data_IF_445201323966
#
_entry.id   IF_445201323966
#
_cell.length_a   1.000
_cell.length_b   1.000
_cell.length_c   1.000
_cell.angle_alpha   90.00
_cell.angle_beta   90.00
_cell.angle_gamma   90.00
#
_symmetry.space_group_name_H-M   'P 1'
#
loop_
_entity.id
_entity.type
_entity.pdbx_description
1 polymer ?
#
# COMPACT_ATOMS: atom_id res chain seq x y z
N UNK A 1 30.40 -70.35 -7.00
CA UNK A 1 29.51 -69.18 -6.19
C UNK A 1 29.87 -67.67 -6.79
N UNK A 2 28.64 -67.91 -7.58
CA UNK A 2 28.69 -66.12 -7.89
C UNK A 2 26.99 -65.44 -7.71
N UNK A 3 26.96 -64.42 -6.87
CA UNK A 3 25.45 -63.67 -5.97
C UNK A 3 25.61 -62.86 -7.25
N UNK A 4 24.34 -62.81 -7.12
CA UNK A 4 23.67 -61.83 -7.73
C UNK A 4 23.13 -60.64 -7.23
N UNK A 5 23.86 -59.55 -7.46
CA UNK A 5 22.97 -58.40 -7.00
C UNK A 5 22.42 -57.60 -7.50
N UNK A 6 20.69 -57.33 -7.22
CA UNK A 6 20.03 -56.90 -8.00
C UNK A 6 19.66 -55.58 -7.05
N UNK A 7 19.96 -54.47 -7.75
CA UNK A 7 20.04 -52.98 -7.65
C UNK A 7 18.69 -52.62 -7.77
N UNK A 8 17.48 -52.53 -6.78
CA UNK A 8 16.70 -52.03 -6.95
C UNK A 8 16.39 -50.11 -6.92
N UNK A 9 16.44 -49.55 -7.93
CA UNK A 9 16.52 -48.13 -8.17
C UNK A 9 15.13 -47.32 -7.60
N UNK A 10 15.35 -46.68 -6.21
CA UNK A 10 13.70 -46.12 -6.01
C UNK A 10 13.77 -44.91 -6.50
N UNK A 11 13.29 -44.46 -8.36
CA UNK A 11 12.95 -43.45 -7.83
C UNK A 11 12.24 -42.43 -7.19
N UNK A 12 12.40 -41.64 -6.73
CA UNK A 12 12.09 -40.55 -5.34
C UNK A 12 11.12 -39.64 -6.49
N UNK A 13 9.76 -39.91 -7.07
CA UNK A 13 9.48 -39.11 -7.59
C UNK A 13 9.42 -37.35 -6.58
N UNK A 14 9.92 -36.62 -7.09
CA UNK A 14 9.48 -35.12 -6.18
C UNK A 14 7.80 -34.68 -6.51
N UNK A 15 7.33 -34.61 -5.76
CA UNK A 15 6.08 -33.92 -5.74
C UNK A 15 5.65 -32.75 -5.82
N UNK A 16 6.16 -32.02 -6.44
CA UNK A 16 5.98 -30.87 -6.16
C UNK A 16 4.69 -30.15 -5.48
N UNK A 17 4.85 -29.42 -4.67
CA UNK A 17 4.00 -29.01 -4.21
C UNK A 17 2.87 -28.17 -4.52
N UNK A 18 1.55 -28.36 -4.88
CA UNK A 18 1.09 -26.98 -5.79
C UNK A 18 0.95 -25.95 -4.70
N UNK A 19 1.48 -25.02 -5.61
CA UNK A 19 1.37 -23.52 -5.13
C UNK A 19 -0.06 -23.63 -5.37
N UNK A 20 -0.78 -22.71 -4.28
CA UNK A 20 -1.87 -22.59 -3.91
C UNK A 20 -2.33 -21.57 -5.12
N UNK A 21 -2.91 -21.52 -6.10
CA UNK A 21 -3.30 -20.36 -6.90
C UNK A 21 -4.11 -19.44 -6.10
N UNK A 22 -4.10 -18.24 -6.33
CA UNK A 22 -4.92 -17.27 -5.41
C UNK A 22 -6.11 -17.55 -6.55
N UNK A 23 -7.41 -17.62 -5.36
CA UNK A 23 -8.83 -17.91 -5.67
C UNK A 23 -8.75 -16.61 -6.98
N UNK A 24 -8.93 -17.61 -7.88
CA UNK A 24 -9.66 -16.80 -9.72
C UNK A 24 -10.65 -15.77 -8.81
N UNK A 25 -10.87 -14.59 -9.27
CA UNK A 25 -11.63 -12.87 -8.95
C UNK A 25 -11.50 -13.12 -7.47
N UNK A 26 -10.41 -12.47 -6.59
CA UNK A 26 -10.03 -12.23 -5.38
C UNK A 26 -8.88 -10.66 -6.05
N UNK A 27 -8.91 -9.52 -5.33
CA UNK A 27 -8.11 -8.58 -5.34
C UNK A 27 -7.19 -8.62 -4.04
N UNK A 28 -5.86 -9.09 -4.37
CA UNK A 28 -5.15 -9.40 -3.89
C UNK A 28 -4.44 -7.77 -3.16
N UNK A 29 -3.39 -7.17 -1.64
CA UNK A 29 -3.06 -6.10 -1.38
C UNK A 29 -1.69 -7.06 -0.69
N UNK A 30 -0.60 -5.79 -1.23
CA UNK A 30 1.15 -7.19 0.00
C UNK A 30 1.59 -5.53 0.13
N UNK A 31 1.50 -5.72 1.63
CA UNK A 31 2.73 -4.22 2.09
C UNK A 31 4.12 -5.24 2.33
N UNK A 32 4.24 -4.80 1.44
CA UNK A 32 6.29 -5.17 1.39
C UNK A 32 6.85 -4.05 2.20
N UNK A 33 7.87 -5.10 2.91
CA UNK A 33 8.97 -4.20 3.72
C UNK A 33 9.95 -3.62 3.26
N UNK A 34 9.98 -2.05 3.27
CA UNK A 34 11.10 -1.43 2.68
C UNK A 34 11.68 -0.36 3.44
N UNK A 35 11.19 -0.84 4.82
CA UNK A 35 12.00 -0.05 6.04
C UNK A 35 11.72 1.42 6.65
N UNK A 36 10.07 1.31 6.37
CA UNK A 36 10.09 2.73 6.55
C UNK A 36 9.87 3.50 5.04
N UNK A 37 9.83 3.22 4.18
CA UNK A 37 9.45 3.52 2.77
C UNK A 37 8.06 3.55 2.13
N UNK A 38 7.37 3.23 0.95
CA UNK A 38 5.80 2.47 0.55
C UNK A 38 6.80 1.67 0.34
N UNK A 39 5.77 0.59 -0.62
CA UNK A 39 5.87 -0.57 -1.39
C UNK A 39 4.53 -1.36 -1.04
N UNK A 40 3.76 -1.10 -1.75
CA UNK A 40 1.90 -1.36 -1.83
C UNK A 40 1.92 -2.04 -3.12
N UNK A 41 2.09 -3.47 -3.36
CA UNK A 41 2.03 -4.59 -4.58
C UNK A 41 0.19 -4.88 -4.32
N UNK A 42 -0.70 -4.40 -5.44
CA UNK A 42 -2.00 -4.34 -6.07
C UNK A 42 -2.17 -5.60 -7.23
N UNK A 43 -2.41 -7.04 -6.91
CA UNK A 43 -2.93 -7.78 -8.01
C UNK A 43 -3.97 -7.47 -7.86
N UNK A 44 -5.12 -7.23 -8.98
CA UNK A 44 -6.28 -7.41 -9.60
C UNK A 44 -6.74 -8.42 -9.93
N UNK A 45 -7.88 -8.57 -9.62
CA UNK A 45 -8.60 -9.98 -9.93
C UNK A 45 -8.69 -10.30 -11.62
N UNK A 46 -8.32 -9.78 -12.34
CA UNK A 46 -7.90 -10.42 -13.64
C UNK A 46 -6.39 -10.16 -13.74
N UNK A 47 -5.56 -10.44 -12.96
CA UNK A 47 -4.35 -10.49 -12.71
C UNK A 47 -3.13 -9.43 -13.42
N UNK A 48 -3.73 -8.33 -13.28
CA UNK A 48 -3.07 -7.20 -13.49
C UNK A 48 -2.49 -6.60 -11.96
N UNK A 49 -0.85 -6.15 -12.18
CA UNK A 49 -0.09 -5.70 -10.90
C UNK A 49 -0.41 -3.78 -11.19
N UNK A 50 -0.38 -3.52 -9.71
CA UNK A 50 -0.24 -2.45 -9.63
C UNK A 50 0.71 -1.71 -8.15
N UNK A 51 1.48 -1.15 -8.68
CA UNK A 51 2.14 -0.87 -7.58
C UNK A 51 2.33 0.80 -7.38
N UNK A 52 2.16 0.78 -5.91
CA UNK A 52 1.66 2.02 -5.35
C UNK A 52 3.23 2.46 -4.45
N UNK A 53 3.94 3.02 -5.16
CA UNK A 53 5.07 3.26 -4.48
C UNK A 53 6.52 2.19 -4.44
N UNK A 54 7.63 2.31 -4.38
CA UNK A 54 8.68 1.50 -4.08
C UNK A 54 9.47 1.24 -3.36
N UNK A 55 9.78 2.14 -2.69
CA UNK A 55 10.67 2.22 -1.47
C UNK A 55 12.24 2.93 -1.70
N UNK A 56 13.35 2.69 -1.37
CA UNK A 56 14.35 3.43 -1.31
C UNK A 56 15.17 3.24 -2.51
N UNK A 57 15.67 3.54 -3.36
CA UNK A 57 16.75 3.00 -4.05
C UNK A 57 18.05 2.38 -4.11
N UNK A 58 17.58 1.26 -3.28
CA UNK A 58 17.97 0.07 -2.81
C UNK A 58 18.49 -1.35 -3.65
N UNK A 59 19.21 -1.81 -3.70
CA UNK A 59 18.79 -3.49 -3.75
C UNK A 59 17.98 -4.33 -2.93
N UNK A 60 18.23 -3.98 -1.70
CA UNK A 60 17.31 -5.06 -0.82
C UNK A 60 15.77 -4.80 -0.90
N UNK A 61 15.19 -3.10 -1.60
CA UNK A 61 13.96 -3.22 -1.42
C UNK A 61 13.64 -4.00 -2.70
N UNK A 62 14.11 -3.42 -3.88
CA UNK A 62 13.97 -3.79 -4.97
C UNK A 62 13.70 -5.60 -5.29
N UNK A 63 14.65 -6.35 -4.51
CA UNK A 63 14.87 -7.51 -4.36
C UNK A 63 13.46 -7.93 -3.09
N UNK A 64 13.05 -7.38 -2.78
CA UNK A 64 11.87 -7.81 -2.17
C UNK A 64 10.41 -7.69 -2.58
N UNK A 65 10.64 -6.48 -3.14
CA UNK A 65 9.13 -6.03 -3.99
C UNK A 65 9.11 -7.10 -5.15
N UNK A 66 10.19 -7.40 -5.87
CA UNK A 66 10.49 -8.59 -6.46
C UNK A 66 10.07 -9.61 -6.33
N UNK A 67 10.51 -10.53 -5.54
CA UNK A 67 10.24 -11.55 -4.67
C UNK A 67 9.24 -11.77 -4.32
N UNK A 68 8.62 -10.76 -3.58
CA UNK A 68 7.01 -10.91 -3.33
C UNK A 68 6.56 -11.18 -4.56
N UNK A 69 6.39 -10.15 -5.65
CA UNK A 69 5.74 -9.69 -7.26
C UNK A 69 5.71 -11.33 -8.22
N UNK A 70 6.88 -11.91 -7.77
CA UNK A 70 7.35 -13.24 -8.78
C UNK A 70 6.67 -13.99 -7.89
N UNK A 71 7.50 -14.16 -6.95
CA UNK A 71 7.50 -15.89 -5.68
C UNK A 71 6.28 -15.72 -5.09
N UNK A 72 5.77 -14.78 -5.06
CA UNK A 72 4.44 -14.93 -3.88
C UNK A 72 2.92 -14.86 -4.66
N UNK A 73 3.20 -13.32 -5.29
CA UNK A 73 1.80 -12.97 -5.93
C UNK A 73 1.41 -13.82 -7.47
N UNK A 74 2.83 -14.21 -7.91
CA UNK A 74 2.55 -14.80 -9.19
C UNK A 74 2.45 -13.96 -10.66
N UNK A 75 3.10 -12.56 -10.09
CA UNK A 75 3.36 -11.27 -11.39
C UNK A 75 4.51 -11.67 -12.01
N UNK A 76 4.61 -11.32 -13.73
CA UNK A 76 6.18 -11.33 -13.81
C UNK A 76 6.50 -9.84 -14.36
N UNK A 77 5.81 -8.79 -14.21
CA UNK A 77 6.05 -7.43 -14.14
C UNK A 77 4.77 -6.74 -13.35
N UNK A 78 5.35 -5.11 -13.65
CA UNK A 78 4.19 -4.29 -13.22
C UNK A 78 4.05 -3.61 -13.88
N UNK A 79 2.27 -3.43 -14.25
CA UNK A 79 1.34 -2.95 -15.18
C UNK A 79 1.66 -1.69 -15.13
N UNK A 80 1.22 -0.90 -13.92
CA UNK A 80 1.10 0.07 -13.70
C UNK A 80 1.98 0.64 -12.17
N UNK A 81 2.95 1.40 -12.37
CA UNK A 81 3.58 2.01 -11.47
C UNK A 81 3.10 3.16 -10.84
N UNK A 82 2.64 3.77 -9.44
CA UNK A 82 2.05 5.02 -9.01
C UNK A 82 3.23 5.35 -8.59
N UNK A 83 3.81 6.77 -8.49
CA UNK A 83 4.39 7.00 -7.22
C UNK A 83 3.63 8.18 -6.11
N UNK A 84 3.04 8.06 -5.33
CA UNK A 84 2.53 8.87 -4.80
C UNK A 84 2.67 10.32 -4.66
N UNK A 85 4.23 10.69 -4.51
CA UNK A 85 4.68 11.69 -4.30
C UNK A 85 6.44 11.54 -4.67
N UNK A 86 7.14 12.60 -4.59
CA UNK A 86 8.39 12.75 -4.82
C UNK A 86 9.85 12.33 -4.03
N UNK A 87 9.38 11.83 -2.81
CA UNK A 87 10.49 11.20 -1.84
C UNK A 87 11.06 10.17 -2.05
N UNK A 88 12.19 9.89 -2.12
CA UNK A 88 13.27 8.93 -2.68
C UNK A 88 12.48 7.38 -2.24
N UNK A 89 12.09 7.41 -0.98
CA UNK A 89 11.40 6.35 -0.36
C UNK A 89 10.14 6.02 -0.85
N UNK A 90 9.44 6.32 -1.41
CA UNK A 90 8.50 5.92 -2.03
C UNK A 90 8.35 5.79 -3.83
N UNK A 91 9.39 7.25 -4.50
CA UNK A 91 9.76 6.72 -6.11
C UNK A 91 11.10 6.18 -6.58
N UNK A 92 11.89 5.88 -5.89
CA UNK A 92 13.35 5.81 -6.17
C UNK A 92 13.68 4.44 -5.87
N UNK A 93 12.90 3.96 -5.50
CA UNK A 93 13.23 2.27 -5.58
C UNK A 93 12.92 1.69 -7.14
N UNK A 94 11.82 2.17 -7.73
CA UNK A 94 11.58 1.83 -9.53
C UNK A 94 12.57 2.00 -9.94
N UNK A 95 13.57 2.92 -10.04
CA UNK A 95 15.00 2.47 -10.28
C UNK A 95 15.52 1.41 -10.47
N UNK A 96 15.78 0.58 -9.22
CA UNK A 96 16.41 -0.26 -8.81
C UNK A 96 15.81 -1.70 -9.08
N UNK A 97 14.23 -1.50 -8.94
CA UNK A 97 12.95 -2.80 -9.41
C UNK A 97 13.33 -2.71 -11.14
N UNK A 98 13.52 -1.75 -11.87
CA UNK A 98 13.33 -1.99 -13.82
C UNK A 98 14.25 -2.53 -13.99
N UNK A 99 15.61 -2.67 -13.58
CA UNK A 99 16.66 -3.40 -13.82
C UNK A 99 16.21 -4.99 -13.38
N UNK A 100 14.99 -5.66 -12.48
CA UNK A 100 14.87 -6.52 -11.95
C UNK A 100 13.51 -7.32 -12.42
N UNK A 101 12.69 -6.26 -12.90
CA UNK A 101 11.21 -6.77 -13.61
C UNK A 101 10.85 -5.58 -14.52
N UNK A 102 10.44 -5.98 -15.44
CA UNK A 102 9.62 -4.96 -16.34
C UNK A 102 8.52 -3.92 -15.40
N UNK A 103 8.73 -2.70 -15.78
CA UNK A 103 7.17 -1.68 -15.07
C UNK A 103 6.91 -0.98 -16.54
N UNK A 104 5.37 -1.26 -17.21
CA UNK A 104 5.16 -0.72 -18.20
C UNK A 104 4.80 0.23 -17.95
N UNK A 105 3.68 1.31 -16.93
CA UNK A 105 3.57 2.89 -16.89
C UNK A 105 3.72 3.42 -16.34
N UNK A 106 4.30 4.71 -15.86
CA UNK A 106 4.65 5.14 -14.72
C UNK A 106 3.21 6.33 -14.28
N UNK A 107 3.58 6.65 -13.32
CA UNK A 107 1.99 7.46 -13.46
C UNK A 107 2.46 8.43 -11.39
N UNK A 108 2.39 9.65 -11.58
CA UNK A 108 2.42 11.07 -10.51
C UNK A 108 1.51 11.64 -9.86
N UNK A 109 2.01 12.38 -9.39
CA UNK A 109 1.27 13.62 -8.75
C UNK A 109 1.20 14.74 -9.51
N UNK A 110 1.61 14.73 -10.73
CA UNK A 110 1.70 15.82 -11.64
C UNK A 110 3.10 15.87 -12.61
N UNK A 111 3.52 16.67 -13.44
CA UNK A 111 4.66 16.71 -14.19
C UNK A 111 5.54 16.53 -12.85
N UNK A 112 6.96 15.83 -13.68
CA UNK A 112 8.11 15.41 -12.92
C UNK A 112 8.73 16.69 -12.13
N UNK A 113 8.83 16.67 -11.17
CA UNK A 113 8.87 18.12 -9.99
C UNK A 113 10.84 18.61 -11.11
N UNK A 114 11.41 19.55 -10.48
CA UNK A 114 12.21 20.09 -10.99
C UNK A 114 12.72 20.65 -9.68
N UNK A 115 12.47 20.52 -8.71
CA UNK A 115 13.18 20.69 -7.66
C UNK A 115 12.01 20.36 -6.47
N UNK A 116 12.87 19.18 -5.25
CA UNK A 116 12.09 19.15 -4.09
C UNK A 116 13.20 19.13 -2.86
N UNK A 117 12.93 20.49 -2.28
CA UNK A 117 13.78 20.77 -1.05
C UNK A 117 13.96 19.86 -0.09
N UNK A 118 12.75 19.53 0.26
CA UNK A 118 12.86 18.62 1.63
C UNK A 118 13.03 17.12 1.44
N UNK A 119 13.57 16.81 0.39
CA UNK A 119 14.51 15.61 -0.16
C UNK A 119 15.83 15.70 -0.50
N UNK A 120 16.49 15.26 0.57
CA UNK A 120 17.82 15.60 -0.37
C UNK A 120 18.70 14.56 -0.92
N UNK A 121 17.73 13.70 -0.87
CA UNK A 121 18.13 12.45 -2.55
C UNK A 121 17.73 12.96 -3.80
N UNK A 122 17.23 13.65 -3.54
CA UNK A 122 15.91 13.94 -5.14
C UNK A 122 17.06 14.48 -6.36
N UNK A 123 17.99 15.14 -5.93
CA UNK A 123 18.87 16.26 -6.96
C UNK A 123 19.80 14.77 -7.89
N UNK A 124 19.82 13.71 -6.78
CA UNK A 124 20.76 12.52 -7.55
C UNK A 124 19.97 11.58 -8.17
N UNK A 125 18.35 11.35 -7.39
CA UNK A 125 17.68 10.35 -8.03
C UNK A 125 16.60 10.75 -9.43
N UNK A 126 16.35 11.73 -9.29
CA UNK A 126 15.35 12.41 -10.06
C UNK A 126 16.28 12.44 -11.74
N UNK A 127 17.03 12.48 -12.32
CA UNK A 127 18.36 12.09 -13.05
C UNK A 127 17.75 10.86 -13.77
N UNK A 128 18.13 9.86 -12.99
CA UNK A 128 18.28 8.31 -13.28
C UNK A 128 16.44 8.20 -13.74
N UNK A 129 15.44 8.68 -12.59
CA UNK A 129 13.91 8.49 -12.85
C UNK A 129 13.78 8.98 -13.83
N UNK A 130 14.00 10.35 -14.35
CA UNK A 130 13.66 11.03 -15.77
C UNK A 130 14.43 9.77 -16.84
N UNK A 131 15.57 9.31 -16.81
CA UNK A 131 16.00 8.55 -17.68
C UNK A 131 15.63 7.27 -18.10
N UNK A 132 14.73 6.38 -17.09
CA UNK A 132 14.08 5.85 -16.77
C UNK A 132 12.74 5.94 -17.74
N UNK A 133 11.61 6.23 -17.46
CA UNK A 133 10.36 6.93 -17.85
C UNK A 133 10.60 7.84 -18.81
N UNK A 134 11.72 8.73 -19.04
CA UNK A 134 11.79 9.51 -20.45
C UNK A 134 10.69 10.38 -20.50
N UNK A 135 9.49 10.45 -21.49
CA UNK A 135 8.41 11.32 -21.62
C UNK A 135 7.39 10.31 -21.52
N UNK A 136 7.35 9.34 -20.80
CA UNK A 136 6.09 8.26 -20.84
C UNK A 136 5.48 8.14 -19.24
N UNK A 137 6.10 9.05 -18.48
CA UNK A 137 5.41 9.38 -16.88
C UNK A 137 4.30 10.06 -17.14
N UNK A 138 2.71 9.66 -16.76
CA UNK A 138 1.40 10.08 -16.76
C UNK A 138 1.33 10.61 -15.43
N UNK A 139 0.74 11.98 -15.93
CA UNK A 139 0.27 13.45 -14.61
C UNK A 139 -1.33 12.60 -13.97
N UNK A 140 -0.90 11.91 -13.03
CA UNK A 140 -2.92 11.69 -12.61
C UNK A 140 -3.14 13.47 -11.52
N UNK A 141 -4.69 13.17 -11.85
CA UNK A 141 -5.46 14.07 -11.96
C UNK A 141 -6.85 13.48 -11.06
N UNK A 142 -7.45 14.45 -10.31
CA UNK A 142 -8.51 13.71 -9.22
C UNK A 142 -9.41 13.84 -10.26
N UNK A 143 -10.32 12.82 -10.35
CA UNK A 143 -11.25 12.12 -10.41
C UNK A 143 -10.78 10.87 -11.89
N UNK A 144 -9.47 10.79 -12.60
CA UNK A 144 -9.17 9.71 -12.75
C UNK A 144 -9.20 8.60 -12.77
N UNK A 145 -9.64 7.55 -13.29
CA UNK A 145 -9.39 6.08 -13.08
C UNK A 145 -8.24 5.35 -13.99
N UNK A 146 -7.99 4.57 -13.44
CA UNK A 146 -6.69 3.88 -14.09
C UNK A 146 -7.60 2.76 -14.76
N UNK A 147 -6.82 2.60 -16.05
CA UNK A 147 -7.73 2.02 -16.87
C UNK A 147 -6.93 0.46 -16.80
N UNK A 148 -7.09 -0.13 -16.11
CA UNK A 148 -7.38 -1.51 -15.87
C UNK A 148 -7.99 -2.61 -16.67
N UNK A 149 -7.44 -4.00 -16.69
CA UNK A 149 -8.59 -4.75 -17.25
C UNK A 149 -9.13 -5.56 -16.00
N UNK A 150 -10.97 -5.95 -16.41
CA UNK A 150 -11.36 -5.88 -15.51
C UNK A 150 -12.07 -7.12 -15.64
N UNK A 151 -12.27 -8.11 -14.35
CA UNK A 151 -12.44 -9.30 -14.14
C UNK A 151 -13.66 -9.94 -15.19
N UNK A 152 -13.33 -11.36 -15.68
CA UNK A 152 -13.72 -11.87 -16.80
C UNK A 152 -15.68 -11.99 -15.80
N UNK A 153 -15.70 -11.96 -14.93
CA UNK A 153 -16.83 -11.99 -13.79
C UNK A 153 -16.75 -11.30 -12.82
N UNK A 154 -17.85 -10.89 -12.09
CA UNK A 154 -18.29 -10.65 -11.09
C UNK A 154 -18.19 -8.92 -10.98
N UNK A 155 -18.41 -8.16 -10.28
CA UNK A 155 -17.99 -6.19 -10.32
C UNK A 155 -16.70 -6.15 -10.92
N UNK A 156 -17.22 -4.78 -11.72
CA UNK A 156 -15.55 -4.40 -11.88
C UNK A 156 -15.00 -3.84 -10.94
N UNK A 157 -13.27 -4.06 -11.06
CA UNK A 157 -12.29 -3.23 -9.82
C UNK A 157 -12.25 -1.65 -10.63
N UNK A 158 -12.32 -0.69 -9.46
CA UNK A 158 -12.32 0.89 -9.86
C UNK A 158 -11.66 1.13 -8.97
N UNK A 159 -9.89 1.89 -9.92
CA UNK A 159 -9.16 2.35 -8.88
C UNK A 159 -9.00 3.65 -9.00
N UNK A 160 -9.64 4.52 -8.43
CA UNK A 160 -9.92 6.44 -9.05
C UNK A 160 -9.16 6.93 -7.92
N UNK A 161 -8.21 8.18 -8.61
CA UNK A 161 -7.69 9.20 -7.95
C UNK A 161 -8.70 9.98 -7.24
N UNK A 162 -8.41 10.52 -6.30
CA UNK A 162 -9.24 11.11 -5.29
C UNK A 162 -8.94 12.30 -4.76
N UNK A 163 -7.38 12.34 -4.69
CA UNK A 163 -6.40 13.52 -4.56
C UNK A 163 -5.48 13.22 -5.26
N UNK A 164 -4.60 14.63 -5.67
CA UNK A 164 -3.23 14.91 -6.02
C UNK A 164 -2.39 15.86 -6.73
N UNK A 165 -1.30 16.06 -6.32
CA UNK A 165 -0.67 17.83 -6.01
C UNK A 165 -1.38 18.63 -5.11
N UNK A 166 -2.31 18.30 -4.57
CA UNK A 166 -3.10 19.48 -3.54
C UNK A 166 -4.42 19.30 -3.93
N UNK A 167 -5.04 19.01 -5.04
CA UNK A 167 -6.53 19.25 -5.57
C UNK A 167 -6.70 18.12 -5.55
N UNK A 168 -8.14 17.89 -5.28
CA UNK A 168 -9.13 17.09 -4.87
C UNK A 168 -10.77 17.17 -5.50
N UNK A 169 -11.31 15.69 -5.79
CA UNK A 169 -11.78 15.59 -6.83
C UNK A 169 -13.27 16.48 -5.97
N UNK A 170 -13.92 16.73 -7.65
CA UNK A 170 -15.15 17.35 -6.97
C UNK A 170 -16.34 17.03 -6.24
N UNK A 171 -17.38 17.42 -5.81
CA UNK A 171 -18.16 16.90 -4.74
C UNK A 171 -19.35 16.34 -5.95
N UNK A 172 -19.44 16.62 -7.59
CA UNK A 172 -20.09 16.33 -8.16
C UNK A 172 -20.67 15.14 -8.29
N UNK A 173 -22.29 14.53 -8.02
CA UNK A 173 -22.71 13.10 -8.19
C UNK A 173 -22.64 12.92 -6.86
N UNK A 174 -21.77 13.50 -5.88
CA UNK A 174 -22.37 12.88 -4.23
C UNK A 174 -22.81 13.65 -3.23
N UNK A 175 -24.02 12.70 -3.00
CA UNK A 175 -24.57 13.27 -1.53
C UNK A 175 -24.12 14.41 -0.71
N UNK A 176 -24.71 15.77 -1.43
CA UNK A 176 -24.02 16.86 -0.31
C UNK A 176 -24.35 16.98 0.88
N UNK A 177 -24.80 15.97 1.80
CA UNK A 177 -24.85 15.65 3.05
C UNK A 177 -23.80 16.31 4.18
N UNK A 178 -23.91 16.99 4.85
CA UNK A 178 -22.80 17.67 5.71
C UNK A 178 -21.81 16.31 6.74
N UNK A 179 -20.86 16.24 6.48
CA UNK A 179 -20.01 15.22 7.30
C UNK A 179 -20.41 15.68 8.96
N UNK A 180 -20.69 15.23 9.66
CA UNK A 180 -21.31 15.70 11.24
C UNK A 180 -20.05 15.58 11.95
N UNK A 181 -18.88 14.63 11.43
CA UNK A 181 -17.45 14.72 12.39
C UNK A 181 -16.89 15.74 11.68
N UNK A 182 -16.72 16.82 11.09
CA UNK A 182 -15.98 18.17 10.68
C UNK A 182 -16.13 18.81 11.97
N UNK A 183 -17.01 18.87 12.89
CA UNK A 183 -16.16 19.40 14.49
C UNK A 183 -15.09 18.74 14.80
N UNK A 184 -14.87 17.74 14.49
CA UNK A 184 -13.25 17.21 15.00
C UNK A 184 -12.05 17.50 14.43
N UNK A 185 -12.43 18.28 13.28
CA UNK A 185 -11.17 18.72 12.70
C UNK A 185 -10.33 19.47 13.45
N UNK A 186 -8.93 19.28 13.40
CA UNK A 186 -7.84 20.39 14.05
C UNK A 186 -7.63 20.88 13.28
N UNK A 187 -6.75 22.20 14.15
CA UNK A 187 -5.91 23.26 13.14
C UNK A 187 -4.66 22.32 12.54
N UNK A 188 -4.84 22.69 11.02
CA UNK A 188 -4.09 22.21 10.39
C UNK A 188 -2.70 23.46 9.64
N UNK A 189 -1.85 23.43 9.81
CA UNK A 189 -0.60 24.23 9.03
C UNK A 189 -0.67 23.84 7.70
N UNK A 190 -0.68 24.62 6.57
CA UNK A 190 -0.11 24.16 5.17
C UNK A 190 1.10 23.74 5.20
N UNK A 191 1.37 22.38 4.86
CA UNK A 191 2.72 21.51 4.75
C UNK A 191 3.20 21.80 3.09
N UNK A 192 4.44 22.65 2.82
CA UNK A 192 4.72 22.66 2.14
C UNK A 192 5.71 21.88 1.03
N UNK A 193 5.55 20.53 1.93
CA UNK A 193 6.66 19.92 1.66
C UNK A 193 5.82 18.59 -0.09
N UNK A 194 6.85 17.86 0.00
CA UNK A 194 5.81 16.75 -1.27
C UNK A 194 5.18 15.74 -0.81
N UNK A 195 5.06 15.37 0.62
CA UNK A 195 4.05 14.74 1.43
C UNK A 195 2.36 15.02 1.09
N UNK A 196 2.19 16.74 0.67
CA UNK A 196 0.75 17.03 0.89
C UNK A 196 0.28 16.93 -1.02
N UNK A 197 1.33 16.80 -1.34
CA UNK A 197 0.78 16.42 -2.82
C UNK A 197 0.65 15.32 -2.91
N UNK A 198 0.93 14.16 -2.21
CA UNK A 198 0.15 12.41 -2.67
C UNK A 198 -0.94 12.46 -3.71
N UNK A 199 -0.43 11.47 -4.96
CA UNK A 199 -1.62 10.99 -4.86
C UNK A 199 -2.63 9.86 -4.13
N UNK A 200 -3.77 10.08 -3.96
CA UNK A 200 -4.34 9.12 -3.25
C UNK A 200 -5.35 8.41 -4.09
N UNK A 201 -5.79 7.32 -4.01
CA UNK A 201 -6.39 6.34 -4.60
C UNK A 201 -7.26 5.28 -3.53
N UNK A 202 -8.93 5.55 -4.56
CA UNK A 202 -9.72 4.62 -4.14
C UNK A 202 -9.87 3.53 -4.46
N UNK A 203 -9.78 2.23 -4.38
CA UNK A 203 -9.89 1.27 -4.91
C UNK A 203 -11.39 0.54 -4.41
N UNK A 204 -12.14 0.37 -5.52
CA UNK A 204 -13.66 -0.17 -5.10
C UNK A 204 -13.53 -1.63 -5.77
N UNK A 205 -14.14 -2.32 -5.35
CA UNK A 205 -14.12 -3.55 -5.90
C UNK A 205 -15.67 -4.71 -4.95
N UNK A 206 -16.55 -4.26 -5.76
CA UNK A 206 -18.16 -4.70 -5.15
C UNK A 206 -18.79 -3.64 -3.84
N UNK A 207 -18.31 -4.28 -2.80
CA UNK A 207 -18.61 -3.69 -1.66
C UNK A 207 -17.47 -3.63 -0.87
N UNK A 208 -16.30 -3.74 -1.28
CA UNK A 208 -15.18 -3.72 -0.92
C UNK A 208 -14.30 -2.45 -0.92
N UNK A 209 -13.68 -1.69 0.07
CA UNK A 209 -13.33 -0.16 -0.23
C UNK A 209 -11.74 -0.45 0.16
N UNK A 210 -10.74 -0.17 -0.49
CA UNK A 210 -9.51 0.23 0.03
C UNK A 210 -9.15 1.18 -0.13
N UNK A 211 -8.83 2.32 0.77
CA UNK A 211 -8.23 3.71 0.70
C UNK A 211 -6.28 3.83 1.09
N UNK A 212 -5.67 4.34 -0.37
CA UNK A 212 -3.95 4.49 -0.09
C UNK A 212 -4.13 6.29 -0.33
N UNK A 213 -3.61 6.71 0.77
CA UNK A 213 -3.45 8.75 0.96
C UNK A 213 -2.12 8.68 0.33
N UNK A 214 -0.41 7.64 0.61
CA UNK A 214 0.29 7.87 0.42
C UNK A 214 1.01 8.84 1.60
N UNK A 215 1.35 10.07 1.54
CA UNK A 215 2.14 10.34 2.63
C UNK A 215 1.66 11.79 3.04
N UNK A 216 -0.16 11.90 2.44
CA UNK A 216 -1.05 13.37 2.56
C UNK A 216 -0.84 13.21 4.04
N UNK A 217 -1.09 14.63 4.11
CA UNK A 217 -0.78 15.30 5.44
C UNK A 217 -2.34 15.69 5.74
N UNK A 218 -2.34 16.24 7.24
CA UNK A 218 -3.63 16.91 7.77
C UNK A 218 -4.40 17.69 7.14
N UNK A 219 -3.68 18.42 6.61
CA UNK A 219 -4.23 19.83 5.64
C UNK A 219 -4.84 19.72 4.79
N UNK A 220 -4.76 18.81 4.08
CA UNK A 220 -5.01 17.76 2.91
C UNK A 220 -6.50 16.81 2.80
N UNK A 221 -6.09 16.37 3.94
CA UNK A 221 -6.53 14.37 4.80
C UNK A 221 -8.42 15.63 4.79
N UNK A 222 -8.20 16.53 6.17
CA UNK A 222 -9.47 17.41 6.66
C UNK A 222 -10.37 17.58 5.00
N UNK A 223 -9.75 18.16 4.07
CA UNK A 223 -10.80 18.45 3.06
C UNK A 223 -11.18 17.00 1.95
N UNK A 224 -10.71 15.74 2.49
CA UNK A 224 -11.04 14.79 1.49
C UNK A 224 -12.71 15.07 2.74
N UNK A 225 -12.43 14.54 3.78
CA UNK A 225 -14.32 14.53 4.91
C UNK A 225 -14.55 15.41 4.56
N UNK A 226 -14.25 16.93 4.81
CA UNK A 226 -15.25 18.16 4.87
C UNK A 226 -15.13 19.41 3.63
N UNK A 227 -16.51 19.92 3.84
CA UNK A 227 -17.28 19.89 4.46
C UNK A 227 -18.26 18.05 4.23
N UNK A 228 -18.41 17.94 3.11
CA UNK A 228 -18.61 16.58 2.75
C UNK A 228 -17.39 15.48 3.07
N UNK A 229 -17.79 14.25 3.25
CA UNK A 229 -17.04 13.15 2.85
C UNK A 229 -16.89 13.01 1.31
N UNK A 230 -15.69 12.95 0.79
CA UNK A 230 -15.52 12.87 -0.33
C UNK A 230 -15.28 11.56 -0.66
N UNK A 231 -14.60 10.36 0.14
CA UNK A 231 -14.35 9.31 0.72
C UNK A 231 -15.55 8.44 0.56
N UNK A 232 -16.19 8.14 1.70
CA UNK A 232 -17.16 7.36 2.05
C UNK A 232 -16.21 6.37 3.47
N UNK A 233 -16.95 5.28 3.13
CA UNK A 233 -16.97 4.41 4.17
C UNK A 233 -15.55 3.52 3.82
N UNK A 234 -14.55 3.07 4.19
CA UNK A 234 -13.64 2.46 3.76
C UNK A 234 -13.50 0.96 4.32
N UNK A 235 -13.48 -0.71 3.61
CA UNK A 235 -13.26 -1.88 4.24
C UNK A 235 -11.67 -1.75 4.61
N UNK A 236 -10.77 -1.15 4.26
CA UNK A 236 -9.53 -1.01 4.69
C UNK A 236 -9.09 0.35 4.29
N UNK A 237 -7.74 0.33 5.50
CA UNK A 237 -7.08 1.68 5.38
C UNK A 237 -5.58 1.94 5.64
N UNK A 238 -4.83 2.08 4.51
CA UNK A 238 -3.24 1.71 4.97
C UNK A 238 -3.11 3.65 5.14
N UNK A 239 -2.82 3.45 6.36
CA UNK A 239 -2.42 4.59 7.17
C UNK A 239 -1.43 5.78 6.06
N UNK A 240 -2.17 6.97 6.48
CA UNK A 240 -0.59 7.69 5.23
C UNK A 240 0.26 8.04 6.22
N UNK A 241 1.36 7.90 5.99
CA UNK A 241 3.00 8.99 6.10
C UNK A 241 3.21 7.91 7.10
N UNK A 242 3.08 6.65 6.85
CA UNK A 242 3.80 5.56 7.72
C UNK A 242 3.12 5.64 8.86
N UNK A 243 1.97 6.55 9.71
CA UNK A 243 1.36 6.55 10.54
C UNK A 243 1.97 7.95 11.38
N UNK A 244 2.89 8.97 10.77
CA UNK A 244 3.50 9.67 11.45
C UNK A 244 2.31 10.86 11.76
N UNK A 245 2.64 12.13 13.04
CA UNK A 245 0.96 12.01 13.47
C UNK A 245 1.10 13.75 13.01
N UNK A 246 1.83 14.44 12.13
CA UNK A 246 1.78 15.54 10.91
C UNK A 246 0.85 14.92 10.00
N UNK A 247 0.13 13.42 10.14
CA UNK A 247 -0.85 12.75 9.27
C UNK A 247 -2.06 12.11 10.05
N UNK A 248 -2.98 11.69 9.31
CA UNK A 248 -4.19 11.35 10.13
C UNK A 248 -4.70 11.65 11.05
N UNK A 249 -5.77 12.82 10.99
CA UNK A 249 -6.57 13.36 11.88
C UNK A 249 -7.48 12.64 12.03
N UNK A 250 -7.98 12.70 13.76
CA UNK A 250 -9.15 11.80 13.86
C UNK A 250 -10.60 11.81 13.05
N UNK A 251 -10.56 13.01 12.71
CA UNK A 251 -11.74 13.23 11.31
C UNK A 251 -11.37 12.58 9.82
N UNK A 252 -10.45 12.64 9.86
CA UNK A 252 -10.37 11.57 8.71
C UNK A 252 -10.40 9.96 8.73
N UNK A 253 -9.65 9.78 10.03
CA UNK A 253 -10.08 8.04 10.24
C UNK A 253 -11.35 7.57 10.81
N UNK A 254 -11.97 8.71 11.53
CA UNK A 254 -13.49 8.33 12.04
C UNK A 254 -14.68 8.43 10.56
N UNK A 255 -14.01 9.29 9.82
CA UNK A 255 -15.02 9.80 8.76
C UNK A 255 -15.16 8.58 7.46
N UNK A 256 -13.60 7.99 7.47
CA UNK A 256 -13.48 6.24 6.86
C UNK A 256 -13.91 5.32 7.34
N UNK A 257 -14.63 5.43 8.39
CA UNK A 257 -14.85 3.85 9.39
C UNK A 257 -14.31 3.29 9.47
N UNK A 258 -13.01 2.98 9.06
CA UNK A 258 -12.47 1.65 8.61
C UNK A 258 -12.42 0.73 9.05
N UNK A 259 -12.15 -0.75 8.89
CA UNK A 259 -12.88 -2.17 9.56
C UNK A 259 -11.74 -2.25 9.93
N UNK A 260 -10.80 -2.14 9.27
CA UNK A 260 -8.86 -2.87 9.18
C UNK A 260 -8.52 -1.87 8.39
N UNK A 261 -7.36 -1.67 9.58
CA UNK A 261 -6.10 -0.65 9.22
C UNK A 261 -4.45 -1.02 9.06
N UNK A 262 -3.67 -1.00 7.54
CA UNK A 262 -2.73 -1.59 7.86
C UNK A 262 -1.60 0.02 7.95
N UNK A 263 -0.76 -0.17 9.12
CA UNK A 263 0.45 0.20 9.32
C UNK A 263 1.65 -0.03 8.57
N UNK A 264 2.13 1.16 7.39
CA UNK A 264 3.31 0.33 6.64
C UNK A 264 4.86 1.32 6.95
N UNK A 265 4.77 0.88 8.46
CA UNK A 265 6.12 1.58 8.90
C UNK A 265 7.24 0.83 8.67
N UNK A 266 8.16 1.60 9.23
CA UNK A 266 9.41 1.12 9.64
C UNK A 266 9.38 0.61 10.54
N UNK A 267 10.83 0.23 11.55
CA UNK A 267 11.52 0.17 12.59
C UNK A 267 11.46 1.22 13.16
N UNK A 268 12.13 2.16 12.78
CA UNK A 268 12.60 3.39 13.06
C UNK A 268 11.64 4.67 12.74
N UNK A 269 10.99 4.57 11.88
CA UNK A 269 10.04 5.63 10.97
C UNK A 269 8.88 5.09 10.91
N UNK A 270 7.61 6.02 11.55
CA UNK A 270 6.13 5.79 11.14
C UNK A 270 5.52 4.97 12.72
N UNK A 271 4.19 4.98 12.26
CA UNK A 271 3.51 4.40 13.53
C UNK A 271 4.11 5.43 15.04
N UNK A 272 3.93 6.95 14.85
CA UNK A 272 3.65 8.06 15.94
C UNK A 272 2.45 7.87 17.39
N UNK A 273 2.69 7.91 18.50
CA UNK A 273 1.90 7.93 19.24
C UNK A 273 0.46 8.27 19.47
N UNK A 274 0.41 9.50 18.70
CA UNK A 274 -1.35 10.32 18.73
C UNK A 274 -2.03 9.37 17.80
N UNK A 275 -1.41 9.46 16.26
CA UNK A 275 -1.83 8.23 15.37
C UNK A 275 -1.98 7.40 15.98
N UNK A 276 -1.04 6.04 16.76
CA UNK A 276 -1.53 4.85 16.96
C UNK A 276 -2.52 5.24 18.22
N UNK A 277 -2.41 6.24 19.18
CA UNK A 277 -3.89 6.37 20.10
C UNK A 277 -5.16 6.52 19.57
N UNK A 278 -5.17 7.02 18.48
CA UNK A 278 -6.17 7.52 17.68
C UNK A 278 -7.26 5.90 16.95
N UNK A 279 -5.90 5.36 16.16
CA UNK A 279 -6.52 3.88 15.76
C UNK A 279 -7.19 2.93 16.84
N UNK A 280 -6.16 2.98 18.24
CA UNK A 280 -6.89 2.05 19.32
C UNK A 280 -7.99 2.31 19.81
N UNK A 281 -8.24 3.92 19.79
CA UNK A 281 -9.56 4.27 20.07
C UNK A 281 -10.61 4.31 19.11
N UNK A 282 -10.60 3.93 17.90
CA UNK A 282 -11.48 3.70 17.28
C UNK A 282 -12.52 2.94 16.80
N UNK A 283 -13.91 3.04 17.38
CA UNK A 283 -14.51 1.91 17.38
C UNK A 283 -14.80 0.74 16.06
N UNK A 284 -14.90 1.47 14.89
CA UNK A 284 -15.08 0.75 13.57
C UNK A 284 -13.67 -0.46 13.55
N UNK A 285 -13.09 -0.28 13.94
CA UNK A 285 -11.30 -0.86 13.45
C UNK A 285 -11.10 -1.97 14.52
N UNK A 286 -11.22 -2.98 13.39
CA UNK A 286 -11.53 -4.42 14.45
C UNK A 286 -9.92 -4.92 14.38
N UNK A 287 -8.61 -4.42 13.73
CA UNK A 287 -7.57 -4.53 13.63
C UNK A 287 -6.91 -3.77 13.43
N UNK A 288 -5.66 -3.45 13.84
CA UNK A 288 -4.78 -2.82 13.40
C UNK A 288 -3.88 -3.74 13.10
N UNK A 289 -2.80 -3.88 11.89
CA UNK A 289 -1.82 -4.67 11.52
C UNK A 289 -0.42 -3.87 11.11
N UNK A 290 0.63 -4.36 11.27
CA UNK A 290 1.60 -3.41 11.81
C UNK A 290 3.05 -4.00 10.66
N UNK A 291 3.26 -2.90 9.92
CA UNK A 291 4.47 -3.95 9.01
C UNK A 291 5.90 -4.38 9.56
N UNK A 292 6.13 -3.15 10.69
CA UNK A 292 7.45 -3.75 11.69
C UNK A 292 6.81 -3.09 13.48
N UNK A 293 7.50 -3.56 14.35
CA UNK A 293 7.56 -3.19 15.65
C UNK A 293 8.68 -1.66 15.56
N UNK A 294 7.24 -0.66 15.71
CA UNK A 294 8.54 0.62 16.20
C UNK A 294 9.23 0.34 17.62
N UNK A 295 10.64 0.50 17.34
CA UNK A 295 11.90 0.47 18.41
C UNK A 295 11.98 1.45 18.86
N UNK A 296 11.42 2.95 18.41
CA UNK A 296 11.99 4.41 18.91
C UNK A 296 10.27 4.70 19.62
N UNK A 297 9.19 4.35 19.40
CA UNK A 297 8.20 5.02 20.00
C UNK A 297 7.44 4.30 21.51
N UNK A 298 8.18 2.89 21.97
CA UNK A 298 7.81 2.35 23.03
C UNK A 298 6.52 1.51 22.72
N UNK A 299 6.26 0.65 23.69
CA UNK A 299 5.82 -0.74 23.70
C UNK A 299 4.21 -0.55 23.20
N UNK A 300 3.51 0.86 24.19
CA UNK A 300 2.08 1.09 24.09
C UNK A 300 1.24 1.71 22.82
N UNK A 301 2.57 2.11 21.48
CA UNK A 301 2.33 2.67 20.06
C UNK A 301 2.70 1.51 19.26
N UNK A 302 2.99 -0.04 19.65
CA UNK A 302 2.33 -1.03 18.88
C UNK A 302 1.28 -1.74 18.92
N UNK A 303 1.31 -2.26 17.91
CA UNK A 303 -0.12 -3.24 18.30
C UNK A 303 0.15 -4.73 18.39
N UNK A 304 -0.76 -5.55 18.73
CA UNK A 304 -0.54 -6.83 19.46
C UNK A 304 0.62 -7.66 18.65
N UNK A 305 1.55 -7.96 19.13
CA UNK A 305 2.60 -8.58 18.27
C UNK A 305 2.23 -9.77 17.71
N UNK A 306 1.26 -10.75 17.64
CA UNK A 306 0.44 -11.49 16.58
C UNK A 306 0.45 -10.71 15.11
N UNK A 307 -0.28 -9.24 15.41
CA UNK A 307 -0.71 -8.54 14.14
C UNK A 307 0.68 -7.44 13.95
N UNK A 308 2.09 -7.86 14.01
CA UNK A 308 2.98 -7.22 13.82
C UNK A 308 4.08 -8.05 12.78
N UNK A 309 4.03 -7.96 11.50
CA UNK A 309 4.70 -8.60 10.47
C UNK A 309 6.55 -8.72 11.21
N UNK A 310 6.89 -7.84 11.47
CA UNK A 310 8.28 -7.88 11.50
C UNK A 310 8.63 -7.45 12.93
N UNK A 311 9.51 -8.35 14.04
CA UNK A 311 9.40 -8.20 15.65
C UNK A 311 10.49 -7.09 15.94
N UNK A 312 12.00 -7.39 15.29
CA UNK A 312 13.20 -7.03 15.45
C UNK A 312 13.63 -6.25 14.30
N UNK A 313 14.60 -5.59 14.98
CA UNK A 313 15.46 -4.40 14.25
C UNK A 313 16.30 -5.22 12.82
N UNK A 314 16.17 -4.76 11.74
CA UNK A 314 16.35 -5.69 10.82
C UNK A 314 18.11 -6.19 11.07
N UNK A 315 18.82 -7.54 10.36
CA UNK A 315 19.48 -8.11 10.90
C UNK A 315 19.63 -8.45 9.10
N UNK A 316 19.24 -8.31 7.93
CA UNK A 316 19.21 -9.20 6.29
C UNK A 316 18.50 -8.91 5.26
N UNK A 317 18.56 -9.79 4.34
CA UNK A 317 17.66 -9.11 3.41
C UNK A 317 16.06 -10.35 3.15
N UNK A 318 16.28 -10.73 4.57
CA UNK A 318 14.03 -11.59 4.79
C UNK A 318 13.42 -10.35 5.69
N UNK A 319 12.35 -10.51 5.30
CA UNK A 319 11.72 -9.20 6.14
C UNK A 319 10.26 -9.93 5.62
N UNK A 320 8.92 -10.40 6.42
CA UNK A 320 7.98 -10.95 6.35
C UNK A 320 6.71 -8.96 5.68
N UNK A 321 6.12 -9.63 4.88
CA UNK A 321 5.17 -8.65 4.30
C UNK A 321 3.86 -9.24 4.85
N UNK A 322 2.64 -7.84 4.56
CA UNK A 322 1.60 -8.68 5.00
C UNK A 322 0.74 -8.60 3.63
N UNK A 323 -0.46 -9.52 3.61
CA UNK A 323 -1.36 -9.66 2.91
C UNK A 323 -2.70 -9.37 2.56
N UNK A 324 -3.57 -8.92 2.15
CA UNK A 324 -5.28 -8.90 2.37
C UNK A 324 -5.64 -9.48 1.00
N UNK A 325 -6.37 -10.32 0.80
CA UNK A 325 -7.31 -10.86 0.14
C UNK A 325 -8.39 -10.83 0.81
N UNK A 326 -8.92 -10.07 -0.82
CA UNK A 326 -10.33 -9.19 -0.38
C UNK A 326 -11.18 -9.51 -2.10
N UNK A 327 -12.43 -10.11 -0.89
CA UNK A 327 -13.94 -10.64 -1.73
C UNK A 327 -14.44 -9.17 -2.34
N UNK A 328 -15.50 -9.38 -3.74
CA UNK A 328 -16.29 -8.43 -3.89
C UNK A 328 -17.51 -8.36 -3.46
N UNK A 329 -17.62 -9.46 -2.11
CA UNK A 329 -19.09 -9.50 -0.98
C UNK A 329 -18.62 -8.20 0.05
N UNK A 330 -17.47 -8.05 0.28
CA UNK A 330 -16.55 -6.60 1.15
C UNK A 330 -16.03 -7.80 2.18
N UNK A 331 -16.12 -9.38 2.17
CA UNK A 331 -15.02 -10.05 2.85
C UNK A 331 -13.83 -10.13 2.72
N UNK A 332 -13.05 -10.03 3.80
CA UNK A 332 -11.56 -9.47 3.63
C UNK A 332 -10.69 -11.11 4.25
N UNK A 333 -9.75 -10.95 3.89
CA UNK A 333 -8.62 -11.57 5.46
C UNK A 333 -7.47 -10.87 4.87
N UNK A 334 -6.61 -11.00 6.43
CA UNK A 334 -5.55 -10.32 6.17
C UNK A 334 -4.29 -11.48 6.96
N UNK A 335 -3.16 -11.81 6.36
CA UNK A 335 -2.04 -12.44 6.52
C UNK A 335 -0.83 -12.32 6.64
N UNK A 336 -0.12 -12.35 7.39
CA UNK A 336 1.77 -11.90 7.81
C UNK A 336 1.98 -13.33 7.07
N UNK A 337 3.29 -12.60 6.09
CA UNK A 337 3.85 -13.48 5.20
C UNK A 337 3.01 -14.95 4.64
N UNK A 338 3.62 -15.81 4.31
CA UNK A 338 2.75 -17.04 3.72
C UNK A 338 2.44 -18.12 4.39
N UNK A 339 2.76 -17.57 5.33
CA UNK A 339 2.43 -18.73 6.82
C UNK A 339 2.08 -18.42 8.18
N UNK A 340 1.94 -17.13 8.62
CA UNK A 340 2.04 -16.29 10.05
C UNK A 340 0.92 -16.02 10.04
N UNK A 341 0.67 -15.40 11.19
CA UNK A 341 -0.71 -15.05 11.51
C UNK A 341 -2.27 -14.46 10.18
N UNK A 342 -3.12 -15.10 10.19
CA UNK A 342 -4.12 -14.60 9.76
C UNK A 342 -5.48 -14.58 10.58
N UNK A 343 -6.00 -13.46 10.41
CA UNK A 343 -7.56 -12.89 10.73
C UNK A 343 -8.46 -13.40 9.30
N UNK A 344 -10.00 -13.52 9.45
CA UNK A 344 -10.55 -13.05 8.40
C UNK A 344 -11.58 -12.53 8.97
N UNK A 345 -12.68 -11.75 8.36
CA UNK A 345 -13.40 -10.52 8.04
C UNK A 345 -14.80 -10.58 7.14
N UNK A 346 -15.77 -10.77 8.27
CA UNK A 346 -17.12 -11.25 7.18
C UNK A 346 -17.45 -9.64 6.30
N UNK A 347 -18.19 -9.81 5.68
CA UNK A 347 -19.07 -8.97 5.30
C UNK A 347 -19.97 -7.60 5.98
N UNK A 348 -19.67 -6.70 5.57
CA UNK A 348 -20.42 -6.17 6.83
C UNK A 348 -22.31 -5.73 6.64
#
# INVERSE_FOLDING_TARGET
MLTKILSLLFSLAVVAAPHASLPASSLHIYWIDVEGGGATLVVTPAGEAILVDAGWNLDRDASRIHDVAVGVAGVNQIDYFVATHWHADHYGGAIALSKRMQIKRFFGNGPLAQSVPDDPQFPALMPLYRDLVKDTSVALRPGDKLAIRQPASGPPLQVQVIASGRKLIGSSGRPATPNPLCSEKEEAKSDPSQNADSVVLLFQYGSFTFFDGGDLTRAVEQQLVCPINLVGDVELFQIDHHGFDLSNPPVLIHSLHPRVVVVNNGPQKGAEPKTMKTLFSTPSIETVWQVHRNLQAGDHTNTKPEFIANQQAENGSKAEFIQATAEPSGALSIQIGERGTRKSYLPR
#
